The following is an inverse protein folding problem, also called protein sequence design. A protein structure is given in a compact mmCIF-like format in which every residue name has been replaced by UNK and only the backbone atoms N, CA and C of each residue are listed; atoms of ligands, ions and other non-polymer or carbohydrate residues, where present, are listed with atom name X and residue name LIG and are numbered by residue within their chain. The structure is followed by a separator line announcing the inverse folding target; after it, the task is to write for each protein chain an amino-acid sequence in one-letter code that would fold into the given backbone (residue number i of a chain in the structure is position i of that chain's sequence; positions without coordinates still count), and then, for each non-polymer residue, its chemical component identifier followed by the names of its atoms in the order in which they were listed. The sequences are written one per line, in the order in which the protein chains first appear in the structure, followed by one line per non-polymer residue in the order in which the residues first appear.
data_IF_145161962872
#
_entry.id   IF_145161962872
#
_cell.length_a   1.000
_cell.length_b   1.000
_cell.length_c   1.000
_cell.angle_alpha   90.00
_cell.angle_beta   90.00
_cell.angle_gamma   90.00
#
_symmetry.space_group_name_H-M   'P 1'
#
loop_
_entity.id
_entity.type
_entity.pdbx_description
1 polymer ?
#
# COMPACT_ATOMS: atom_id res chain seq x y z
N UNK A 1 57.26 -19.15 -12.38
CA UNK A 1 55.41 -18.90 -12.54
C UNK A 1 55.18 -17.88 -11.73
N UNK A 2 54.45 -16.97 -11.32
CA UNK A 2 54.30 -15.33 -10.57
C UNK A 2 53.10 -15.38 -9.81
N UNK A 3 53.85 -15.22 -8.42
CA UNK A 3 53.13 -15.78 -6.72
C UNK A 3 52.15 -14.45 -6.55
N UNK A 4 52.55 -13.40 -6.84
CA UNK A 4 51.85 -11.92 -7.03
C UNK A 4 50.56 -12.04 -7.88
N UNK A 5 50.15 -12.68 -9.00
CA UNK A 5 48.52 -12.82 -9.83
C UNK A 5 48.24 -14.07 -9.19
N UNK A 6 48.57 -14.69 -8.44
CA UNK A 6 47.47 -15.70 -7.64
C UNK A 6 46.89 -15.09 -5.90
N UNK A 7 47.82 -14.18 -6.15
CA UNK A 7 47.12 -13.69 -4.66
C UNK A 7 45.65 -12.18 -5.05
N UNK A 8 46.28 -11.62 -6.07
CA UNK A 8 45.15 -10.99 -7.25
C UNK A 8 44.01 -11.33 -7.28
N UNK A 9 43.94 -12.75 -7.64
CA UNK A 9 42.92 -13.38 -8.26
C UNK A 9 42.04 -13.89 -6.96
N UNK A 10 42.51 -14.17 -5.58
CA UNK A 10 41.72 -14.55 -4.74
C UNK A 10 41.59 -13.49 -3.60
N UNK A 11 41.79 -12.23 -3.86
CA UNK A 11 41.38 -10.80 -3.24
C UNK A 11 40.49 -10.46 -3.85
N UNK A 12 40.19 -10.98 -5.50
CA UNK A 12 39.12 -10.23 -6.55
C UNK A 12 37.97 -11.52 -6.30
N UNK A 13 37.94 -12.23 -6.03
CA UNK A 13 37.22 -13.96 -5.73
C UNK A 13 36.41 -12.94 -4.20
N UNK A 14 37.30 -12.87 -3.21
CA UNK A 14 36.59 -12.74 -1.95
C UNK A 14 35.98 -10.98 -2.10
N UNK A 15 36.47 -10.33 -3.01
CA UNK A 15 35.82 -9.00 -3.06
C UNK A 15 34.34 -9.13 -3.44
N UNK A 16 34.31 -9.97 -5.13
CA UNK A 16 33.23 -10.48 -5.15
C UNK A 16 31.84 -11.04 -4.45
N UNK A 17 32.61 -11.95 -3.62
CA UNK A 17 32.28 -12.72 -2.58
C UNK A 17 31.37 -11.67 -1.41
N UNK A 18 32.28 -11.00 -1.10
CA UNK A 18 31.61 -9.79 -0.27
C UNK A 18 30.49 -8.84 -0.79
N UNK A 19 30.49 -8.69 -1.97
CA UNK A 19 29.11 -7.82 -2.61
C UNK A 19 27.81 -8.80 -2.60
N UNK A 20 28.07 -10.12 -2.71
CA UNK A 20 26.70 -10.82 -2.70
C UNK A 20 25.89 -10.99 -1.55
N UNK A 21 26.38 -10.54 -0.54
CA UNK A 21 25.65 -10.77 1.00
C UNK A 21 25.02 -9.71 1.88
N UNK A 22 24.83 -8.57 0.57
CA UNK A 22 23.52 -7.43 1.23
C UNK A 22 22.42 -8.41 1.03
N UNK A 23 22.19 -8.93 2.17
CA UNK A 23 20.83 -9.58 2.68
C UNK A 23 19.98 -8.20 2.26
N UNK A 24 19.10 -8.09 1.40
CA UNK A 24 17.85 -6.63 2.05
C UNK A 24 16.92 -7.21 3.01
N UNK A 25 17.23 -6.55 3.96
CA UNK A 25 15.94 -6.99 4.74
C UNK A 25 14.51 -6.91 4.44
N UNK A 26 14.00 -7.33 4.02
CA UNK A 26 12.59 -7.24 3.50
C UNK A 26 12.49 -7.10 5.12
N UNK A 27 11.74 -5.52 5.59
CA UNK A 27 11.06 -5.22 6.43
C UNK A 27 9.83 -5.21 6.37
N UNK A 28 9.11 -6.95 6.80
CA UNK A 28 7.92 -6.88 7.06
C UNK A 28 6.86 -6.15 7.51
N UNK A 29 6.68 -5.19 6.78
CA UNK A 29 5.37 -4.01 7.26
C UNK A 29 4.33 -4.78 8.18
N UNK A 30 4.48 -4.50 9.30
CA UNK A 30 3.52 -4.82 10.96
C UNK A 30 2.24 -4.06 10.78
N UNK A 31 1.41 -4.23 9.83
CA UNK A 31 0.09 -3.97 9.59
C UNK A 31 -0.71 -4.04 11.24
N UNK A 32 -1.29 -2.93 12.21
CA UNK A 32 -1.63 -3.80 13.20
C UNK A 32 -3.22 -3.08 13.30
N UNK A 33 -4.74 -3.91 13.25
CA UNK A 33 -4.56 -5.26 13.42
C UNK A 33 -3.85 -5.86 12.78
N UNK A 34 -3.45 -7.12 12.25
CA UNK A 34 -3.25 -7.99 11.12
C UNK A 34 -4.23 -8.41 10.38
N UNK A 35 -4.01 -8.52 9.19
CA UNK A 35 -4.88 -8.97 7.82
C UNK A 35 -4.85 -10.48 7.87
N UNK A 36 -6.09 -10.71 7.93
CA UNK A 36 -6.89 -12.08 7.40
C UNK A 36 -6.20 -12.53 6.47
N UNK A 37 -5.94 -12.10 4.98
CA UNK A 37 -5.07 -12.24 4.03
C UNK A 37 -4.39 -10.79 3.76
N UNK A 38 -2.69 -11.65 3.34
CA UNK A 38 -2.32 -10.37 2.98
C UNK A 38 -1.54 -10.88 1.64
N UNK A 39 -1.31 -10.11 0.75
CA UNK A 39 -0.15 -10.59 -0.87
C UNK A 39 -0.09 -9.24 -0.83
N UNK A 40 1.73 -9.85 -1.09
CA UNK A 40 2.80 -8.51 -1.72
C UNK A 40 2.89 -8.67 -3.13
N UNK A 41 2.27 -7.45 -3.82
CA UNK A 41 2.38 -7.08 -5.22
C UNK A 41 3.89 -5.96 -5.38
N UNK A 42 4.10 -5.75 -6.82
CA UNK A 42 5.02 -5.19 -6.94
C UNK A 42 4.82 -4.14 -7.66
N UNK A 43 6.07 -3.23 -7.28
CA UNK A 43 5.72 -1.59 -7.75
C UNK A 43 4.80 -0.66 -6.09
N UNK A 44 4.59 0.55 -6.20
CA UNK A 44 4.10 1.31 -5.16
C UNK A 44 3.34 2.47 -5.94
N UNK A 45 2.32 3.17 -5.67
CA UNK A 45 1.22 4.24 -5.56
C UNK A 45 2.54 5.08 -4.72
N UNK A 46 2.66 6.45 -6.02
CA UNK A 46 3.33 7.54 -5.30
C UNK A 46 1.57 8.46 -5.18
N UNK A 47 1.74 8.76 -3.97
CA UNK A 47 0.77 9.79 -3.23
C UNK A 47 1.35 10.88 -3.60
N UNK A 48 0.19 11.86 -3.87
CA UNK A 48 0.68 13.34 -4.31
C UNK A 48 -0.35 14.03 -4.55
N UNK A 49 0.05 15.76 -4.16
CA UNK A 49 -1.40 16.40 -4.89
C UNK A 49 -1.77 16.85 -5.92
N UNK A 50 -1.56 15.35 -7.13
CA UNK A 50 -2.19 15.17 -7.96
C UNK A 50 -2.80 14.20 -7.85
N UNK A 51 -2.96 13.36 -7.04
CA UNK A 51 -3.85 12.39 -6.55
C UNK A 51 -5.60 12.52 -6.27
N UNK A 52 -6.01 12.08 -7.08
CA UNK A 52 -7.77 12.23 -6.92
C UNK A 52 -8.47 11.32 -6.04
N UNK A 53 -9.60 11.77 -5.49
CA UNK A 53 -10.31 10.84 -3.95
C UNK A 53 -11.45 11.13 -4.58
N UNK A 54 -12.15 10.07 -5.08
CA UNK A 54 -13.45 9.46 -5.31
C UNK A 54 -13.93 8.69 -3.86
N UNK A 55 -15.25 9.30 -3.48
CA UNK A 55 -16.11 8.58 -2.51
C UNK A 55 -17.45 8.26 -2.55
N UNK A 56 -17.57 6.75 -3.01
CA UNK A 56 -19.23 6.68 -3.02
C UNK A 56 -20.27 6.73 -1.90
N UNK A 57 -19.98 7.30 -0.94
CA UNK A 57 -20.38 7.67 0.19
C UNK A 57 -20.79 9.12 0.46
N UNK A 58 -22.32 8.75 1.40
CA UNK A 58 -22.62 10.68 1.71
C UNK A 58 -23.01 10.37 3.23
N UNK A 59 -23.09 11.52 3.94
CA UNK A 59 -23.80 11.63 5.28
C UNK A 59 -22.67 11.66 6.39
N UNK A 60 -23.13 11.07 7.48
CA UNK A 60 -22.02 10.97 8.76
C UNK A 60 -21.12 10.26 8.62
N UNK A 61 -21.45 8.98 7.71
CA UNK A 61 -19.90 8.24 7.77
C UNK A 61 -18.56 8.66 6.99
N UNK A 62 -19.58 9.69 6.09
CA UNK A 62 -18.81 10.18 5.30
C UNK A 62 -17.85 11.66 5.88
N UNK A 63 -17.96 11.71 7.14
CA UNK A 63 -17.33 12.85 7.84
C UNK A 63 -16.58 12.18 8.43
N UNK A 64 -16.73 11.01 9.29
CA UNK A 64 -16.06 10.11 9.90
C UNK A 64 -14.65 9.58 9.47
N UNK A 65 -14.70 9.25 7.80
CA UNK A 65 -13.52 9.26 6.93
C UNK A 65 -12.75 11.01 6.66
N UNK A 66 -13.39 11.87 7.15
CA UNK A 66 -12.68 13.17 6.47
C UNK A 66 -11.77 13.26 7.72
N UNK A 67 -11.70 12.85 9.19
CA UNK A 67 -10.35 13.04 9.88
C UNK A 67 -9.40 12.48 9.11
N UNK A 68 -9.14 11.10 8.61
CA UNK A 68 -8.62 9.81 8.50
C UNK A 68 -7.99 10.77 6.91
N UNK A 69 -8.57 10.84 6.32
CA UNK A 69 -8.29 12.14 4.94
C UNK A 69 -7.22 13.60 5.43
N UNK A 70 -7.53 13.89 6.65
CA UNK A 70 -6.91 14.82 6.28
C UNK A 70 -5.83 14.30 7.60
N UNK A 71 -5.42 13.24 7.65
CA UNK A 71 -4.19 12.73 8.56
C UNK A 71 -3.04 12.03 6.74
N UNK A 72 -3.78 12.63 5.79
CA UNK A 72 -2.99 12.23 4.73
C UNK A 72 -1.72 13.30 4.93
N UNK A 73 -0.46 12.90 4.05
CA UNK A 73 0.62 13.93 3.60
C UNK A 73 0.23 14.77 2.80
N UNK A 74 -0.92 14.41 2.17
CA UNK A 74 -0.82 15.51 0.95
C UNK A 74 -2.14 15.95 0.57
N UNK A 75 -2.51 16.93 -0.06
CA UNK A 75 -4.47 17.15 0.06
C UNK A 75 -4.70 16.94 -1.68
N UNK A 76 -5.95 15.96 -1.30
CA UNK A 76 -6.06 15.33 -2.47
C UNK A 76 -7.35 15.79 -3.54
N UNK A 77 -7.03 15.77 -4.63
CA UNK A 77 -8.27 16.56 -5.88
C UNK A 77 -9.76 15.60 -5.51
N UNK A 78 -10.21 16.40 -5.75
CA UNK A 78 -11.53 15.64 -6.10
C UNK A 78 -11.48 14.88 -7.44
N UNK A 79 -12.03 13.31 -7.74
CA UNK A 79 -12.20 12.52 -8.75
C UNK A 79 -13.65 12.01 -8.76
N UNK A 80 -13.46 11.00 -10.25
CA UNK A 80 -14.60 10.95 -10.72
C UNK A 80 -14.81 9.24 -10.63
N UNK A 81 -15.66 8.27 -10.52
CA UNK A 81 -15.96 7.45 -10.58
C UNK A 81 -15.56 6.72 -11.97
N UNK A 82 -15.35 7.62 -12.77
CA UNK A 82 -14.16 6.87 -14.36
C UNK A 82 -12.72 7.09 -14.31
N UNK A 83 -12.81 7.67 -13.15
CA UNK A 83 -10.98 8.21 -13.58
C UNK A 83 -10.34 6.60 -12.87
N UNK A 84 -9.35 6.33 -13.18
CA UNK A 84 -8.44 5.20 -13.17
C UNK A 84 -6.97 4.95 -12.97
N UNK A 85 -6.82 6.20 -13.01
CA UNK A 85 -5.45 6.90 -12.66
C UNK A 85 -5.25 7.76 -11.49
N UNK A 86 -3.73 7.21 -10.96
CA UNK A 86 -3.40 8.23 -9.80
C UNK A 86 -4.57 8.57 -8.83
N UNK A 87 -5.19 7.44 -8.41
CA UNK A 87 -6.47 7.67 -7.78
C UNK A 87 -6.95 7.03 -6.73
N UNK A 88 -7.20 7.80 -5.46
CA UNK A 88 -7.71 6.86 -3.84
C UNK A 88 -9.14 6.62 -4.11
N UNK A 89 -9.69 5.52 -4.18
CA UNK A 89 -10.65 5.01 -4.29
C UNK A 89 -11.76 4.19 -3.37
N UNK A 90 -12.58 4.85 -2.28
CA UNK A 90 -13.31 4.33 -0.89
C UNK A 90 -14.95 4.04 -1.35
N UNK A 91 -15.51 2.68 -1.76
CA UNK A 91 -16.31 2.27 -2.22
C UNK A 91 -16.91 1.33 -1.34
N UNK A 92 -18.44 1.56 -1.39
CA UNK A 92 -19.45 0.66 -0.36
C UNK A 92 -19.63 -0.17 -1.56
N UNK A 93 -19.80 -1.45 -0.87
CA UNK A 93 -20.14 -2.35 -2.22
C UNK A 93 -21.14 -3.26 -1.75
N UNK A 94 -21.76 -4.14 -2.38
CA UNK A 94 -22.73 -5.02 -1.38
C UNK A 94 -21.94 -6.26 -0.33
N UNK A 95 -22.56 -6.83 0.54
CA UNK A 95 -21.93 -7.96 1.04
C UNK A 95 -21.57 -8.94 0.09
N UNK A 96 -20.72 -9.54 0.12
CA UNK A 96 -20.23 -11.14 -0.10
C UNK A 96 -18.94 -11.85 0.86
N UNK A 97 -18.58 -12.69 0.00
CA UNK A 97 -17.86 -13.71 0.50
C UNK A 97 -16.14 -13.02 0.88
N UNK A 98 -15.96 -11.87 -0.09
CA UNK A 98 -14.71 -11.02 0.76
C UNK A 98 -14.61 -9.84 2.42
N UNK A 99 -16.10 -10.06 1.89
CA UNK A 99 -16.79 -8.27 3.03
C UNK A 99 -17.97 -9.57 4.07
N UNK A 100 -17.96 -10.65 4.90
CA UNK A 100 -18.83 -11.25 5.50
C UNK A 100 -18.94 -9.99 6.45
N UNK A 101 -18.66 -8.78 7.12
CA UNK A 101 -18.91 -7.92 8.43
C UNK A 101 -19.57 -7.09 7.72
N UNK A 102 -20.05 -6.00 8.50
CA UNK A 102 -19.80 -4.62 7.89
C UNK A 102 -18.17 -3.85 8.58
N UNK A 103 -17.59 -4.58 9.17
CA UNK A 103 -16.17 -4.43 9.55
C UNK A 103 -14.97 -4.86 8.41
N UNK A 104 -15.33 -5.31 7.59
CA UNK A 104 -14.56 -5.70 6.72
C UNK A 104 -14.37 -5.24 5.69
N UNK A 105 -13.16 -4.86 5.24
CA UNK A 105 -12.40 -3.98 4.24
C UNK A 105 -11.91 -4.89 3.32
N UNK A 106 -11.72 -4.53 1.84
CA UNK A 106 -10.39 -5.25 0.95
C UNK A 106 -9.78 -3.20 0.80
N UNK A 107 -8.22 -3.70 0.74
CA UNK A 107 -7.47 -2.64 0.28
C UNK A 107 -6.66 -3.00 -0.88
N UNK A 108 -6.26 -2.56 -1.96
CA UNK A 108 -5.67 -3.10 -2.80
C UNK A 108 -4.78 -1.67 -3.35
N UNK A 109 -3.45 -1.41 -3.45
CA UNK A 109 -2.05 -0.87 -3.49
C UNK A 109 -1.68 -1.13 -4.98
N UNK A 110 -1.80 -0.56 -6.19
CA UNK A 110 -1.16 -0.83 -7.41
C UNK A 110 -0.54 0.48 -7.81
N UNK A 111 0.34 0.39 -8.66
CA UNK A 111 0.93 1.87 -9.06
C UNK A 111 -0.15 3.08 -9.40
N UNK A 112 -1.23 2.81 -10.32
CA UNK A 112 -1.96 3.31 -10.94
C UNK A 112 -3.10 3.59 -9.98
N UNK A 113 -3.19 3.04 -9.10
CA UNK A 113 -4.61 3.86 -8.16
C UNK A 113 -4.48 2.55 -6.73
N UNK A 114 -4.77 3.31 -5.13
CA UNK A 114 -5.34 2.86 -4.16
C UNK A 114 -6.97 2.61 -4.14
N UNK A 115 -7.23 1.43 -4.00
CA UNK A 115 -8.96 1.15 -3.86
C UNK A 115 -9.13 0.18 -2.49
N UNK A 116 -9.94 1.04 -1.81
CA UNK A 116 -10.79 0.49 -0.63
C UNK A 116 -11.82 0.26 -0.62
N UNK A 117 -12.23 -1.27 -0.42
CA UNK A 117 -13.86 -1.25 -0.98
C UNK A 117 -14.33 -2.12 0.73
N UNK A 118 -15.38 -1.97 1.29
CA UNK A 118 -16.00 -2.26 2.02
C UNK A 118 -18.03 -2.43 2.04
N UNK A 119 -18.68 -2.98 3.05
CA UNK A 119 -19.99 -2.64 3.06
C UNK A 119 -20.46 -1.99 3.99
N UNK A 120 -20.00 -1.10 4.53
CA UNK A 120 -20.13 -0.06 5.64
C UNK A 120 -18.87 0.96 5.68
N UNK A 121 -19.36 2.25 6.25
CA UNK A 121 -18.43 3.64 6.81
C UNK A 121 -17.53 2.80 7.27
N UNK A 122 -17.55 1.79 8.69
CA UNK A 122 -16.81 1.25 9.92
C UNK A 122 -15.75 0.32 8.61
N UNK A 123 -16.04 0.02 7.92
CA UNK A 123 -15.27 -1.13 7.35
C UNK A 123 -13.91 -0.04 6.07
N UNK A 124 -14.65 0.79 5.70
CA UNK A 124 -14.09 2.09 5.09
C UNK A 124 -12.69 2.84 5.89
N UNK A 125 -13.33 3.17 7.05
CA UNK A 125 -12.68 3.69 8.38
C UNK A 125 -11.74 2.87 8.67
N UNK A 126 -11.62 1.71 8.70
CA UNK A 126 -10.41 0.27 8.97
C UNK A 126 -9.86 0.52 8.11
N UNK A 127 -10.17 0.18 6.34
CA UNK A 127 -9.16 0.20 5.29
C UNK A 127 -8.08 1.80 5.21
N UNK A 128 -8.83 2.71 5.67
CA UNK A 128 -8.41 4.16 5.57
C UNK A 128 -6.79 3.90 7.03
N UNK A 129 -7.21 3.42 8.10
CA UNK A 129 -6.28 3.16 9.02
C UNK A 129 -5.13 2.11 8.95
N UNK A 130 -5.28 0.91 7.64
CA UNK A 130 -4.20 0.50 7.22
C UNK A 130 -3.46 1.07 5.97
N UNK A 131 -3.81 1.74 5.48
CA UNK A 131 -3.71 2.54 4.39
C UNK A 131 -2.31 3.75 5.16
N UNK A 132 -3.01 3.95 6.18
CA UNK A 132 -1.62 4.77 6.82
C UNK A 132 -0.69 4.53 7.68
N UNK A 133 -0.94 2.82 7.91
CA UNK A 133 0.43 2.02 8.24
C UNK A 133 1.26 1.87 7.18
N UNK A 134 1.34 1.77 5.65
CA UNK A 134 2.10 1.15 4.93
C UNK A 134 2.87 2.43 4.03
#
# INVERSE_FOLDING_TARGET
MNIRNRYAKVCLFLWVLGMCLTAHSLKAQSVIPVPLKMEQGTGCFLLSENTKLYINLQGLEAQLLENCLQALPVHLKKGKKKDTQNMLSLLITEKNHQLPSPESYTLSVTPQQILIRATSGAGLFYGMQTLLQL
#
